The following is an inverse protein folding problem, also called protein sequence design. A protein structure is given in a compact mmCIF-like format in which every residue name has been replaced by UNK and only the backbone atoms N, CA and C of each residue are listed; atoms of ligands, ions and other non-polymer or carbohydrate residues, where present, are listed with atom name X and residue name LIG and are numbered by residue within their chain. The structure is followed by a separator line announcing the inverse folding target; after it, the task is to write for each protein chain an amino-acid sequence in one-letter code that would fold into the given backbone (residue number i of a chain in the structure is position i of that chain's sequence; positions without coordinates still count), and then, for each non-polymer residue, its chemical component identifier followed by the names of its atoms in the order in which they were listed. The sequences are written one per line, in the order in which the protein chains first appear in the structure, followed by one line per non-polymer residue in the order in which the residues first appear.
data_IF_958362725001
#
_entry.id   IF_958362725001
#
_cell.length_a   1.000
_cell.length_b   1.000
_cell.length_c   1.000
_cell.angle_alpha   90.00
_cell.angle_beta   90.00
_cell.angle_gamma   90.00
#
_symmetry.space_group_name_H-M   'P 1'
#
loop_
_entity.id
_entity.type
_entity.pdbx_description
1 polymer ?
#
# COMPACT_ATOMS: atom_id res chain seq x y z
N UNK A 1 -49.45 -41.14 -31.95
CA UNK A 1 -47.75 -41.55 -32.53
C UNK A 1 -46.67 -40.75 -32.71
N UNK A 2 -45.83 -40.74 -32.17
CA UNK A 2 -44.40 -40.74 -31.96
C UNK A 2 -44.28 -38.51 -31.86
N UNK A 3 -43.87 -38.22 -30.82
CA UNK A 3 -42.36 -37.22 -30.85
C UNK A 3 -42.07 -36.87 -29.50
N UNK A 4 -41.60 -38.31 -28.76
CA UNK A 4 -40.50 -38.33 -27.78
C UNK A 4 -39.24 -38.17 -27.56
N UNK A 5 -38.89 -38.02 -28.81
CA UNK A 5 -37.28 -38.57 -29.49
C UNK A 5 -35.93 -37.44 -29.57
N UNK A 6 -36.43 -36.19 -28.98
CA UNK A 6 -35.65 -34.90 -29.63
C UNK A 6 -35.18 -33.99 -28.26
N UNK A 7 -35.43 -34.61 -27.21
CA UNK A 7 -34.98 -33.54 -26.36
C UNK A 7 -33.89 -34.64 -25.15
N UNK A 8 -33.42 -35.22 -25.30
CA UNK A 8 -32.73 -36.82 -24.28
C UNK A 8 -31.65 -36.23 -24.54
N UNK A 9 -31.31 -36.49 -26.70
CA UNK A 9 -30.28 -36.22 -26.96
C UNK A 9 -28.77 -35.15 -26.82
N UNK A 10 -29.69 -34.01 -26.33
CA UNK A 10 -28.78 -32.75 -26.27
C UNK A 10 -28.11 -32.62 -25.20
N UNK A 11 -28.81 -33.51 -24.00
CA UNK A 11 -28.67 -32.94 -22.22
C UNK A 11 -27.15 -34.03 -22.26
N UNK A 12 -26.71 -35.05 -22.95
CA UNK A 12 -25.91 -36.18 -22.91
C UNK A 12 -24.55 -35.56 -23.30
N UNK A 13 -24.37 -34.70 -24.58
CA UNK A 13 -23.39 -34.00 -25.11
C UNK A 13 -22.84 -33.05 -24.62
N UNK A 14 -22.93 -32.33 -23.59
CA UNK A 14 -23.06 -31.26 -22.36
C UNK A 14 -21.86 -31.92 -21.51
N UNK A 15 -22.66 -33.38 -20.91
CA UNK A 15 -21.95 -33.46 -19.68
C UNK A 15 -20.55 -34.41 -19.70
N UNK A 16 -20.26 -34.90 -20.75
CA UNK A 16 -18.49 -35.49 -21.30
C UNK A 16 -17.56 -34.43 -21.26
N UNK A 17 -18.33 -33.21 -21.90
CA UNK A 17 -16.71 -32.04 -21.72
C UNK A 17 -16.18 -31.85 -20.79
N UNK A 18 -16.87 -32.01 -19.69
CA UNK A 18 -16.49 -31.76 -18.37
C UNK A 18 -15.60 -32.32 -17.74
N UNK A 19 -15.78 -33.73 -17.82
CA UNK A 19 -14.81 -35.00 -17.16
C UNK A 19 -13.66 -34.95 -17.70
N UNK A 20 -12.74 -34.65 -18.87
CA UNK A 20 -11.47 -34.82 -19.24
C UNK A 20 -10.47 -33.50 -19.19
N UNK A 21 -11.01 -32.04 -18.55
CA UNK A 21 -10.03 -31.67 -17.94
C UNK A 21 -9.12 -31.60 -16.32
N UNK A 22 -9.71 -32.44 -16.06
CA UNK A 22 -9.30 -32.38 -14.16
C UNK A 22 -8.01 -33.22 -14.37
N UNK A 23 -7.30 -33.69 -14.90
CA UNK A 23 -6.10 -34.62 -14.94
C UNK A 23 -5.23 -34.27 -15.98
N UNK A 24 -4.87 -33.40 -16.14
CA UNK A 24 -3.55 -32.67 -16.92
C UNK A 24 -3.21 -31.21 -15.89
N UNK A 25 -2.66 -31.45 -14.75
CA UNK A 25 -1.68 -30.72 -14.12
C UNK A 25 -1.16 -31.72 -12.74
N UNK A 26 -1.08 -32.64 -12.73
CA UNK A 26 0.36 -33.39 -11.70
C UNK A 26 1.38 -33.15 -12.32
N UNK A 27 1.98 -32.05 -12.01
CA UNK A 27 3.38 -31.20 -11.94
C UNK A 27 3.32 -31.54 -10.47
N UNK A 28 3.98 -32.15 -9.62
CA UNK A 28 4.81 -32.15 -8.86
C UNK A 28 5.78 -31.05 -8.82
N UNK A 29 5.34 -29.51 -8.42
CA UNK A 29 6.19 -28.22 -8.26
C UNK A 29 6.49 -28.43 -7.41
N UNK A 30 8.07 -28.54 -6.74
CA UNK A 30 8.44 -28.80 -5.49
C UNK A 30 7.72 -27.49 -4.64
N UNK A 31 6.70 -27.08 -3.76
CA UNK A 31 6.13 -26.23 -3.09
C UNK A 31 7.66 -25.22 -2.20
N UNK A 32 8.48 -24.71 -3.04
CA UNK A 32 9.00 -24.02 -2.50
C UNK A 32 8.08 -23.13 -1.45
N UNK A 33 8.35 -23.32 -0.24
CA UNK A 33 8.21 -22.66 0.64
C UNK A 33 7.65 -21.26 0.53
N UNK A 34 6.46 -20.76 0.43
CA UNK A 34 5.72 -19.42 0.34
C UNK A 34 6.46 -18.67 1.38
N UNK A 35 7.58 -17.73 1.46
CA UNK A 35 7.73 -17.79 2.63
C UNK A 35 6.70 -16.92 3.69
N UNK A 36 7.14 -17.37 4.63
CA UNK A 36 5.73 -17.10 5.83
C UNK A 36 6.21 -15.74 5.65
N UNK A 37 4.75 -15.18 5.00
CA UNK A 37 3.99 -13.91 5.58
C UNK A 37 4.11 -13.53 6.74
N UNK A 38 5.09 -12.80 7.48
CA UNK A 38 5.69 -12.96 8.74
C UNK A 38 4.21 -11.90 9.21
N UNK A 39 3.24 -12.20 10.14
CA UNK A 39 1.97 -11.42 10.39
C UNK A 39 2.17 -9.81 10.63
N UNK A 40 1.46 -9.11 10.24
CA UNK A 40 1.81 -7.71 10.46
C UNK A 40 2.17 -7.09 11.76
N UNK A 41 3.40 -6.84 12.20
CA UNK A 41 3.84 -6.54 13.56
C UNK A 41 4.11 -4.96 14.06
N UNK A 42 3.79 -4.68 14.82
CA UNK A 42 4.55 -3.29 15.37
C UNK A 42 5.78 -3.63 16.27
N UNK A 43 6.25 -4.48 16.61
CA UNK A 43 7.64 -4.98 17.25
C UNK A 43 8.25 -5.15 16.56
N UNK A 44 8.41 -5.88 15.33
CA UNK A 44 9.58 -5.93 13.86
C UNK A 44 9.27 -4.45 12.81
N UNK A 45 8.16 -3.86 12.42
CA UNK A 45 7.83 -3.11 11.99
C UNK A 45 7.53 -4.44 10.18
N UNK A 46 7.12 -5.13 10.61
CA UNK A 46 7.09 -6.39 8.93
C UNK A 46 6.43 -6.84 9.05
N UNK A 47 5.82 -6.96 8.11
CA UNK A 47 4.59 -7.50 7.15
C UNK A 47 3.56 -6.57 6.88
N UNK A 48 3.37 -5.56 7.07
CA UNK A 48 2.46 -4.52 6.57
C UNK A 48 3.08 -3.98 5.08
N UNK A 49 4.47 -3.76 4.66
CA UNK A 49 4.33 -3.83 3.14
C UNK A 49 5.85 -4.13 3.03
N UNK A 50 6.57 -4.92 2.13
CA UNK A 50 7.59 -5.39 1.42
C UNK A 50 7.80 -4.95 -0.31
N UNK A 51 8.59 -5.13 -0.43
CA UNK A 51 8.94 -5.32 -1.87
C UNK A 51 8.01 -6.33 -3.12
N UNK A 52 7.60 -7.21 -2.53
CA UNK A 52 6.82 -8.51 -2.77
C UNK A 52 5.27 -8.34 -3.15
N UNK A 53 5.00 -7.33 -1.97
CA UNK A 53 3.29 -7.30 -1.76
C UNK A 53 3.09 -6.02 -2.19
N UNK A 54 4.03 -5.01 -2.31
CA UNK A 54 3.64 -3.62 -2.56
C UNK A 54 2.90 -3.19 -4.06
N UNK A 55 1.24 -2.90 -3.58
CA UNK A 55 0.25 -2.93 -4.87
C UNK A 55 0.19 -2.03 -6.04
N UNK A 56 -0.69 -1.83 -6.12
CA UNK A 56 -0.90 -0.90 -7.92
C UNK A 56 0.23 -1.98 -8.87
N UNK A 57 0.46 -3.01 -8.98
CA UNK A 57 0.47 -4.09 -10.24
C UNK A 57 2.32 -3.21 -10.17
N UNK A 58 3.04 -3.03 -9.76
CA UNK A 58 4.48 -2.71 -9.24
C UNK A 58 5.50 -4.33 -9.77
N UNK A 59 6.44 -4.15 -10.84
CA UNK A 59 7.09 -5.27 -11.27
C UNK A 59 8.21 -5.00 -9.40
N UNK A 60 8.11 -6.44 -8.87
CA UNK A 60 9.21 -6.23 -7.82
C UNK A 60 10.67 -6.63 -8.24
N UNK A 61 10.83 -7.03 -9.15
CA UNK A 61 12.52 -7.29 -10.03
C UNK A 61 13.37 -5.74 -9.45
N UNK A 62 14.04 -6.28 -8.52
CA UNK A 62 14.91 -5.01 -8.02
C UNK A 62 14.47 -4.43 -7.07
N UNK A 63 13.02 -4.96 -6.83
CA UNK A 63 13.02 -3.59 -5.29
C UNK A 63 13.58 -4.72 -4.05
N UNK A 64 13.82 -3.37 -3.24
CA UNK A 64 14.30 -3.61 -1.92
C UNK A 64 13.35 -3.06 -0.51
N UNK A 65 13.22 -4.08 0.70
CA UNK A 65 12.60 -3.14 1.55
C UNK A 65 13.31 -2.92 2.34
N UNK A 66 12.91 -1.88 3.41
CA UNK A 66 14.15 -1.66 4.59
C UNK A 66 13.25 -0.91 5.46
N UNK A 67 13.31 -1.53 6.86
CA UNK A 67 12.39 -1.43 7.98
C UNK A 67 13.37 -1.04 9.01
N UNK A 68 12.61 0.42 9.49
CA UNK A 68 13.02 1.13 10.50
C UNK A 68 12.11 1.35 12.05
N UNK A 69 12.22 1.25 12.92
CA UNK A 69 11.17 1.08 13.90
C UNK A 69 12.16 2.18 14.89
N UNK A 70 11.28 3.35 14.50
CA UNK A 70 11.53 4.66 15.30
C UNK A 70 10.91 4.71 16.82
N UNK A 71 11.81 5.08 17.68
CA UNK A 71 11.18 4.33 18.85
C UNK A 71 10.65 5.64 19.21
N UNK A 72 8.94 5.59 19.75
CA UNK A 72 8.04 7.26 19.84
C UNK A 72 8.47 8.38 20.63
N UNK A 73 9.13 8.03 21.85
CA UNK A 73 10.19 9.19 22.54
C UNK A 73 11.29 9.62 21.57
N UNK A 74 11.74 9.28 20.53
CA UNK A 74 12.73 9.91 19.77
C UNK A 74 12.26 11.08 19.00
N UNK A 75 11.06 11.14 18.80
CA UNK A 75 9.75 11.92 17.74
C UNK A 75 9.17 13.02 18.84
N UNK A 76 9.27 14.43 18.87
CA UNK A 76 8.97 15.24 20.06
C UNK A 76 7.21 15.53 20.18
N UNK A 77 6.80 14.85 20.87
CA UNK A 77 5.40 15.63 21.36
C UNK A 77 4.76 14.00 20.60
N UNK A 78 5.30 13.10 20.15
CA UNK A 78 4.64 11.63 19.64
C UNK A 78 4.13 11.05 20.72
N UNK A 79 5.45 10.67 21.92
CA UNK A 79 4.92 9.73 23.37
C UNK A 79 3.74 10.45 23.93
N UNK A 80 4.26 11.97 24.02
CA UNK A 80 2.94 13.05 24.95
C UNK A 80 1.35 12.37 24.28
N UNK A 81 1.18 12.29 22.68
CA UNK A 81 0.03 12.50 22.62
C UNK A 81 -0.87 11.13 22.52
N UNK A 82 0.15 10.17 23.05
CA UNK A 82 -0.89 9.19 23.22
C UNK A 82 -0.25 7.98 21.95
N UNK A 83 0.73 8.16 21.66
CA UNK A 83 1.46 6.89 20.43
C UNK A 83 1.61 6.12 21.50
N UNK A 84 1.57 4.71 20.94
CA UNK A 84 1.71 3.57 21.63
C UNK A 84 3.13 2.56 20.76
N UNK A 85 2.96 2.94 19.53
CA UNK A 85 4.00 2.12 18.30
C UNK A 85 3.98 3.21 17.19
N UNK A 86 5.38 2.85 16.49
CA UNK A 86 5.43 3.75 14.89
C UNK A 86 6.74 2.70 14.27
N UNK A 87 6.22 2.61 12.95
CA UNK A 87 7.25 2.29 12.15
C UNK A 87 7.06 2.89 11.09
N UNK A 88 8.41 2.88 10.51
CA UNK A 88 8.87 3.45 9.00
C UNK A 88 9.52 2.32 8.31
N UNK A 89 8.49 2.21 7.17
CA UNK A 89 8.81 1.22 5.82
C UNK A 89 9.36 2.03 5.12
N UNK A 90 10.09 1.78 4.23
CA UNK A 90 11.03 2.08 3.02
C UNK A 90 11.10 0.86 1.94
N UNK A 91 10.31 0.64 0.58
CA UNK A 91 10.60 0.09 -0.42
C UNK A 91 11.07 0.88 -1.67
N UNK A 92 12.38 0.43 -1.91
CA UNK A 92 13.26 1.37 -3.04
C UNK A 92 13.66 0.18 -3.84
N UNK A 93 14.17 0.88 -5.05
CA UNK A 93 14.60 -0.13 -6.53
C UNK A 93 16.40 0.34 -6.10
N UNK A 94 16.85 -0.80 -5.93
CA UNK A 94 17.78 -0.57 -6.40
C UNK A 94 18.77 -0.31 -7.47
N UNK A 95 19.38 0.89 -7.62
CA UNK A 95 19.85 1.53 -8.84
C UNK A 95 21.46 1.51 -8.66
N UNK A 96 22.13 0.63 -9.72
CA UNK A 96 23.32 0.40 -9.57
C UNK A 96 24.21 -0.70 -8.46
N UNK A 97 23.58 -1.39 -8.00
CA UNK A 97 23.85 -2.64 -6.75
C UNK A 97 24.32 -1.65 -5.41
N UNK A 98 23.47 -0.31 -5.17
CA UNK A 98 23.21 0.83 -4.12
C UNK A 98 22.56 0.23 -3.07
N UNK A 99 21.71 -0.01 -2.13
CA UNK A 99 20.93 0.22 -1.40
C UNK A 99 20.53 1.56 -0.94
N UNK A 100 20.52 2.42 -1.84
CA UNK A 100 20.34 3.54 -1.63
C UNK A 100 19.22 4.23 -2.77
N UNK A 101 17.87 4.59 -2.32
CA UNK A 101 16.58 5.06 -3.28
C UNK A 101 17.23 6.52 -3.81
N UNK A 102 16.84 5.87 -5.16
CA UNK A 102 16.80 7.62 -6.31
C UNK A 102 15.20 8.05 -5.71
N UNK A 103 15.25 9.45 -5.90
CA UNK A 103 14.12 10.19 -6.62
C UNK A 103 13.31 9.57 -7.23
N UNK A 104 12.22 9.30 -6.79
CA UNK A 104 10.90 8.66 -8.15
C UNK A 104 11.06 7.05 -7.77
N UNK A 105 12.04 6.28 -6.96
CA UNK A 105 12.24 4.66 -7.12
C UNK A 105 11.81 4.72 -5.69
N UNK A 106 10.99 5.55 -4.59
CA UNK A 106 11.19 4.69 -3.24
C UNK A 106 9.42 5.05 -2.73
N UNK A 107 9.11 4.71 -2.22
CA UNK A 107 7.93 4.77 -1.23
C UNK A 107 8.27 4.72 0.44
N UNK A 108 8.01 5.17 1.18
CA UNK A 108 7.59 5.55 2.22
C UNK A 108 6.35 5.18 3.12
N UNK A 109 6.60 4.22 4.06
CA UNK A 109 5.21 4.00 5.09
C UNK A 109 5.54 4.23 5.95
N UNK A 110 4.71 5.38 7.00
CA UNK A 110 4.52 5.30 8.07
C UNK A 110 3.18 5.34 8.73
N UNK A 111 3.40 4.02 9.87
CA UNK A 111 2.09 3.68 10.63
C UNK A 111 2.36 4.31 12.30
N UNK A 112 1.72 4.82 12.88
CA UNK A 112 1.30 4.94 14.30
C UNK A 112 0.36 5.29 15.09
N UNK A 113 0.83 4.13 16.13
CA UNK A 113 -0.96 3.41 16.56
C UNK A 113 -0.79 4.15 17.96
N UNK A 114 -2.10 4.72 18.21
CA UNK A 114 -2.64 5.56 19.46
C UNK A 114 -2.99 4.70 20.38
N UNK A 115 -3.41 5.48 21.36
CA UNK A 115 -4.30 4.52 22.56
C UNK A 115 -5.58 4.76 22.07
N UNK A 116 -5.85 5.41 21.40
CA UNK A 116 -7.50 5.37 20.80
C UNK A 116 -7.78 6.00 19.39
N UNK A 117 -8.83 5.78 18.62
CA UNK A 117 -9.28 6.38 17.50
C UNK A 117 -9.17 7.88 17.49
N UNK A 118 -9.59 8.21 18.71
CA UNK A 118 -9.87 10.19 18.74
C UNK A 118 -8.84 10.78 19.06
N UNK A 119 -7.55 10.10 18.97
CA UNK A 119 -5.81 10.75 18.93
C UNK A 119 -5.46 10.43 17.33
N UNK A 120 -5.68 9.02 17.31
CA UNK A 120 -5.67 9.30 15.45
C UNK A 120 -6.39 10.23 14.22
N UNK A 121 -7.37 10.12 14.69
CA UNK A 121 -8.27 11.10 14.11
C UNK A 121 -8.25 12.76 14.76
N UNK A 122 -7.40 12.86 15.51
CA UNK A 122 -7.14 14.59 15.74
C UNK A 122 -5.85 14.62 15.00
N UNK A 123 -4.64 13.56 15.13
CA UNK A 123 -3.36 13.80 14.18
C UNK A 123 -3.64 14.08 12.65
N UNK A 124 -5.14 12.97 12.21
CA UNK A 124 -5.86 13.17 10.43
C UNK A 124 -6.07 14.58 10.24
N UNK A 125 -6.54 15.29 10.84
CA UNK A 125 -7.20 16.32 11.05
C UNK A 125 -6.31 17.75 10.99
N UNK A 126 -5.19 17.48 11.78
CA UNK A 126 -3.94 18.49 12.00
C UNK A 126 -3.44 18.07 11.00
N UNK A 127 -2.85 17.13 10.47
CA UNK A 127 -2.43 16.73 9.34
C UNK A 127 -2.78 17.13 7.97
N UNK A 128 -4.08 17.02 7.58
CA UNK A 128 -5.00 17.50 6.63
C UNK A 128 -4.54 19.27 6.70
N UNK A 129 -5.23 19.82 8.26
CA UNK A 129 -5.25 21.11 8.10
C UNK A 129 -3.45 21.62 7.49
N UNK A 130 -2.80 21.29 8.33
CA UNK A 130 -1.23 21.83 7.88
C UNK A 130 -1.18 21.46 6.54
N UNK A 131 -1.98 20.48 6.09
CA UNK A 131 -1.46 20.09 4.50
C UNK A 131 -2.14 21.39 3.50
N UNK A 132 -3.35 21.07 4.09
CA UNK A 132 -4.57 22.33 2.73
C UNK A 132 -3.23 23.80 2.95
N UNK A 133 -3.43 24.20 4.52
CA UNK A 133 -2.47 25.53 4.48
C UNK A 133 -0.88 26.04 3.87
N UNK A 134 -0.62 24.55 4.06
CA UNK A 134 1.21 24.76 2.77
C UNK A 134 0.55 24.78 1.54
N UNK A 135 -0.44 24.04 1.32
CA UNK A 135 -0.85 24.30 -0.52
C UNK A 135 -1.31 25.61 -0.86
N UNK A 136 -1.98 26.60 0.56
CA UNK A 136 -2.44 27.77 0.15
C UNK A 136 -1.11 28.76 0.01
N UNK A 137 -0.23 28.84 0.75
CA UNK A 137 0.80 29.15 0.99
C UNK A 137 1.84 29.27 -0.39
N UNK A 138 1.94 27.47 -0.66
CA UNK A 138 2.89 27.54 -1.95
C UNK A 138 2.31 27.10 -3.20
N UNK A 139 0.96 27.28 -3.14
CA UNK A 139 0.35 26.50 -4.83
C UNK A 139 1.11 27.72 -5.72
N UNK A 140 1.59 29.04 -5.96
CA UNK A 140 1.88 29.09 -7.10
C UNK A 140 3.30 29.00 -7.16
N UNK A 141 4.31 28.40 -5.90
CA UNK A 141 5.68 28.33 -6.40
C UNK A 141 4.94 26.43 -6.98
N UNK A 142 4.25 25.14 -6.26
CA UNK A 142 4.01 24.24 -6.49
C UNK A 142 2.53 23.59 -6.68
N UNK A 143 2.37 22.94 -7.73
CA UNK A 143 0.80 22.41 -8.58
C UNK A 143 0.80 21.15 -7.36
N UNK A 144 -0.15 21.89 -6.45
CA UNK A 144 -0.74 20.76 -5.50
C UNK A 144 -2.24 20.50 -5.71
N UNK A 145 -1.94 18.95 -5.66
CA UNK A 145 -3.83 18.77 -5.74
C UNK A 145 -3.75 18.19 -4.91
N UNK A 146 -5.44 18.14 -3.98
CA UNK A 146 -5.78 17.81 -3.03
C UNK A 146 -7.21 16.97 -3.20
N UNK A 147 -7.32 15.44 -2.67
CA UNK A 147 -8.49 14.77 -2.60
C UNK A 147 -8.68 13.86 -2.00
N UNK A 148 -9.80 14.20 -1.44
CA UNK A 148 -10.81 13.08 -0.09
C UNK A 148 -10.90 12.24 -0.74
N UNK A 149 -10.76 11.11 -0.80
CA UNK A 149 -10.43 9.92 -1.29
C UNK A 149 -11.09 8.24 -0.35
N UNK A 150 -11.89 8.76 0.71
CA UNK A 150 -12.60 8.13 1.69
C UNK A 150 -12.99 9.11 2.95
N UNK A 151 -13.51 8.32 4.04
CA UNK A 151 -13.65 8.68 5.53
C UNK A 151 -12.38 8.88 6.13
N UNK A 152 -12.09 10.10 6.62
CA UNK A 152 -10.77 9.70 7.13
C UNK A 152 -9.63 9.36 6.32
N UNK A 153 -9.47 9.75 4.90
CA UNK A 153 -8.55 9.42 4.21
C UNK A 153 -8.68 10.67 2.96
N UNK A 154 -7.15 11.20 2.65
CA UNK A 154 -7.30 11.75 1.27
C UNK A 154 -6.10 11.43 0.67
N UNK A 155 -5.88 12.03 -0.68
CA UNK A 155 -4.13 11.82 -1.27
C UNK A 155 -3.83 13.58 -1.45
N UNK A 156 -2.90 13.87 -1.57
CA UNK A 156 -2.23 14.76 -2.04
C UNK A 156 -0.93 14.46 -2.65
N UNK A 157 -1.09 15.01 -4.32
CA UNK A 157 -0.14 15.09 -4.99
C UNK A 157 1.11 16.82 -5.35
N UNK A 158 1.37 16.86 -5.21
CA UNK A 158 3.07 17.26 -5.28
C UNK A 158 3.46 17.62 -6.70
N UNK A 159 3.56 17.89 -7.81
CA UNK A 159 4.49 18.45 -8.83
C UNK A 159 5.19 19.51 -8.78
N UNK A 160 6.41 19.24 -7.25
CA UNK A 160 7.06 19.84 -7.69
C UNK A 160 8.64 19.41 -6.26
N UNK A 161 9.36 19.80 -6.79
CA UNK A 161 10.50 19.46 -5.62
C UNK A 161 10.91 17.57 -5.46
N UNK A 162 10.23 17.23 -6.21
CA UNK A 162 10.30 15.74 -6.21
C UNK A 162 9.65 15.13 -5.16
N UNK A 163 8.43 15.51 -4.86
CA UNK A 163 7.81 15.34 -3.70
C UNK A 163 6.78 14.06 -3.90
N UNK A 164 6.35 14.04 -5.16
CA UNK A 164 5.45 13.34 -5.43
C UNK A 164 4.27 13.16 -5.14
N UNK A 165 3.90 12.04 -4.30
CA UNK A 165 2.71 12.10 -3.75
C UNK A 165 2.30 11.52 -2.11
N UNK A 166 1.31 11.82 -1.40
CA UNK A 166 0.88 11.22 0.34
C UNK A 166 -0.16 10.49 0.06
N UNK A 167 -0.39 9.68 0.55
CA UNK A 167 -1.95 9.17 0.81
C UNK A 167 -1.92 8.80 2.20
N UNK A 168 -2.91 9.23 2.66
CA UNK A 168 -3.54 9.16 4.38
C UNK A 168 -4.41 8.95 4.46
N UNK A 169 -4.68 7.58 5.33
CA UNK A 169 -5.68 7.28 6.10
C UNK A 169 -5.31 7.05 7.80
N UNK A 170 -6.91 7.01 8.18
CA UNK A 170 -7.19 6.17 9.76
C UNK A 170 -7.75 4.85 9.65
N UNK A 171 -7.20 4.32 10.62
CA UNK A 171 -8.31 2.78 10.96
C UNK A 171 -8.14 2.62 12.14
N UNK A 172 -9.10 3.01 12.82
CA UNK A 172 -8.90 2.52 14.45
C UNK A 172 -8.29 3.71 14.71
N UNK A 173 -7.11 2.90 15.70
CA UNK A 173 -6.34 4.02 16.10
C UNK A 173 -5.14 4.19 15.42
N UNK A 174 -5.26 3.71 14.37
CA UNK A 174 -3.80 3.94 13.72
C UNK A 174 -3.78 5.12 12.83
N UNK A 175 -2.84 5.52 12.16
CA UNK A 175 -2.76 7.08 11.88
C UNK A 175 -1.54 6.20 10.51
N UNK A 176 -1.97 6.11 9.46
CA UNK A 176 -1.15 5.76 8.25
C UNK A 176 -0.74 6.69 6.82
N UNK A 177 0.43 7.09 6.95
CA UNK A 177 0.87 7.85 5.61
C UNK A 177 1.99 7.16 4.88
N UNK A 178 1.20 6.81 3.54
CA UNK A 178 2.42 6.47 2.21
C UNK A 178 2.58 7.55 1.71
N UNK A 179 4.13 7.41 0.95
CA UNK A 179 4.48 8.93 0.30
C UNK A 179 5.01 7.82 -0.64
N UNK A 180 5.29 8.62 -1.97
CA UNK A 180 6.27 8.55 -3.31
C UNK A 180 7.00 9.34 -3.44
N UNK A 181 8.04 9.76 -4.05
CA UNK A 181 9.07 10.75 -4.27
C UNK A 181 9.15 10.66 -5.86
N UNK A 182 9.14 11.92 -6.43
CA UNK A 182 9.42 11.27 -8.27
C UNK A 182 10.76 11.93 -8.25
N UNK A 183 11.21 11.39 -9.85
CA UNK A 183 12.17 12.24 -10.36
C UNK A 183 12.52 13.57 -11.02
N UNK A 184 13.06 13.61 -11.55
CA UNK A 184 12.99 14.89 -12.58
C UNK A 184 12.01 15.13 -13.54
N UNK A 185 11.80 13.64 -14.54
CA UNK A 185 11.04 13.89 -15.24
C UNK A 185 9.64 13.58 -15.02
N UNK A 186 9.41 13.89 -13.29
CA UNK A 186 7.60 13.13 -12.94
C UNK A 186 7.65 11.84 -12.61
N UNK A 187 7.89 11.19 -12.59
CA UNK A 187 7.78 9.55 -12.64
C UNK A 187 8.08 9.18 -10.95
N UNK A 188 7.37 8.11 -10.63
CA UNK A 188 7.36 7.61 -9.62
C UNK A 188 6.88 6.23 -9.66
N UNK A 189 7.43 5.83 -8.51
CA UNK A 189 7.75 3.98 -8.38
C UNK A 189 5.43 3.91 -8.54
N UNK A 190 4.85 4.60 -7.64
CA UNK A 190 3.66 4.41 -7.26
C UNK A 190 2.91 5.83 -7.85
N UNK A 191 2.02 5.86 -8.92
CA UNK A 191 1.05 7.11 -9.24
C UNK A 191 0.70 6.87 -7.96
N UNK A 192 -0.59 8.41 -7.99
CA UNK A 192 -1.67 8.80 -6.79
C UNK A 192 -2.31 7.51 -6.53
N UNK A 193 -2.84 6.99 -8.06
CA UNK A 193 -4.17 6.22 -7.65
C UNK A 193 -3.11 4.47 -6.86
N UNK A 194 -1.98 3.97 -7.35
CA UNK A 194 -1.85 2.87 -7.11
C UNK A 194 -0.86 3.39 -5.44
N UNK A 195 -0.65 4.35 -5.15
CA UNK A 195 -0.31 4.73 -3.90
C UNK A 195 -1.20 4.49 -2.90
N UNK A 196 -2.81 4.72 -3.68
CA UNK A 196 -3.58 4.85 -2.82
C UNK A 196 -4.23 3.30 -2.66
N UNK A 197 -4.11 2.82 -3.77
CA UNK A 197 -4.06 1.08 -3.55
C UNK A 197 -3.23 0.24 -2.78
N UNK A 198 -2.14 0.57 -2.72
CA UNK A 198 -1.16 0.39 -1.73
C UNK A 198 -1.70 0.58 -0.28
N UNK A 199 -1.85 1.65 -0.21
CA UNK A 199 -2.23 2.38 1.47
C UNK A 199 -3.33 1.62 1.54
N UNK A 200 -4.60 1.26 1.01
CA UNK A 200 -5.10 0.55 1.81
C UNK A 200 -5.51 -0.95 1.64
N UNK A 201 -4.24 -1.39 1.12
CA UNK A 201 -3.67 -2.55 1.12
C UNK A 201 -2.92 -3.02 2.69
N UNK A 202 -2.19 -2.00 2.79
CA UNK A 202 -1.76 -2.20 4.30
C UNK A 202 -2.53 -1.98 5.13
N UNK A 203 -3.86 -1.44 4.95
CA UNK A 203 -5.14 -0.56 5.93
C UNK A 203 -5.60 -1.97 5.95
N UNK A 204 -6.01 -2.76 5.19
CA UNK A 204 -6.16 -4.45 5.26
C UNK A 204 -5.63 -5.15 6.02
N UNK A 205 -4.51 -5.67 6.33
CA UNK A 205 -3.36 -6.53 6.97
C UNK A 205 -3.25 -5.65 8.37
N UNK A 206 -3.86 -4.21 8.99
CA UNK A 206 -3.51 -4.15 10.22
C UNK A 206 -4.32 -5.10 11.17
N UNK A 207 -3.84 -5.17 12.21
CA UNK A 207 -3.60 -6.78 13.17
C UNK A 207 -5.46 -5.68 14.23
#
# INVERSE_FOLDING_TARGET
MLNSHKRTFTLFSALLVLVVASIACSSEADSESVNDISSPSYETCEGFVTAENLGGGTNPTGLVDRVSIIDITSIPGLADSGATANCLIEVFRTVDGTDSAAPGDSITLSLVQFETDEIALNLYNSTLAAAILTAEQVGDLAEIRQEVIGEHSYLMEIKAGGIGAIAVFVSGSTFISMSSTTDDESNALLDGQQLVDSAQGVQSRLP
#
